data_IF_326408226334
#
_entry.id   IF_326408226334
#
_cell.length_a   1.000
_cell.length_b   1.000
_cell.length_c   1.000
_cell.angle_alpha   90.00
_cell.angle_beta   90.00
_cell.angle_gamma   90.00
#
_symmetry.space_group_name_H-M   'P 1'
#
loop_
_entity.id
_entity.type
_entity.pdbx_description
1 polymer ?
#
# COMPACT_ATOMS: atom_id res chain seq x y z
N UNK A 1 -27.54 54.51 -7.98
CA UNK A 1 -25.97 54.07 -7.66
C UNK A 1 -25.95 53.20 -6.84
N UNK A 2 -26.85 52.43 -6.51
CA UNK A 2 -26.25 51.32 -5.36
C UNK A 2 -25.72 50.06 -6.49
N UNK A 3 -26.01 49.81 -7.59
CA UNK A 3 -25.56 48.70 -8.77
C UNK A 3 -24.33 48.47 -8.76
N UNK A 4 -24.05 49.65 -9.51
CA UNK A 4 -22.40 50.06 -10.08
C UNK A 4 -21.20 49.48 -8.76
N UNK A 5 -21.46 49.68 -7.86
CA UNK A 5 -20.62 49.00 -6.48
C UNK A 5 -20.52 47.49 -6.52
N UNK A 6 -21.60 46.84 -6.93
CA UNK A 6 -21.59 45.30 -6.81
C UNK A 6 -20.66 44.71 -7.79
N UNK A 7 -20.47 45.45 -9.21
CA UNK A 7 -20.18 44.68 -10.31
C UNK A 7 -18.23 44.67 -9.93
N UNK A 8 -18.21 45.62 -9.15
CA UNK A 8 -16.65 46.33 -9.33
C UNK A 8 -16.27 45.10 -7.78
N UNK A 9 -16.82 44.97 -6.89
CA UNK A 9 -16.15 43.89 -5.81
C UNK A 9 -16.71 42.53 -6.59
N UNK A 10 -17.57 42.11 -7.43
CA UNK A 10 -17.34 40.55 -8.02
C UNK A 10 -16.42 40.91 -9.23
N UNK A 11 -16.11 41.64 -9.82
CA UNK A 11 -15.12 41.44 -10.80
C UNK A 11 -13.64 41.18 -9.79
N UNK A 12 -13.44 42.28 -8.87
CA UNK A 12 -12.55 41.60 -7.82
C UNK A 12 -11.95 40.16 -7.11
N UNK A 13 -13.35 39.77 -6.86
CA UNK A 13 -13.26 38.23 -6.59
C UNK A 13 -12.80 37.31 -7.76
N UNK A 14 -13.42 37.35 -8.69
CA UNK A 14 -12.93 36.79 -10.09
C UNK A 14 -10.91 36.51 -10.07
N UNK A 15 -10.59 37.80 -10.96
CA UNK A 15 -9.38 37.71 -10.57
C UNK A 15 -8.68 37.10 -9.43
N UNK A 16 -8.89 37.19 -8.06
CA UNK A 16 -8.59 36.65 -6.96
C UNK A 16 -8.96 35.09 -7.10
N UNK A 17 -9.85 34.40 -7.49
CA UNK A 17 -10.26 32.72 -7.93
C UNK A 17 -9.11 32.67 -9.04
N UNK A 18 -8.94 33.26 -10.21
CA UNK A 18 -7.85 32.92 -11.01
C UNK A 18 -6.70 33.04 -10.80
N UNK A 19 -6.14 33.93 -9.92
CA UNK A 19 -4.67 34.03 -9.40
C UNK A 19 -4.98 32.42 -8.39
N UNK A 20 -5.70 32.49 -7.68
CA UNK A 20 -5.44 31.42 -6.64
C UNK A 20 -6.01 29.72 -7.53
N UNK A 21 -6.08 29.54 -8.56
CA UNK A 21 -6.34 28.38 -9.04
C UNK A 21 -4.90 28.61 -9.95
N UNK A 22 -4.47 29.35 -10.26
CA UNK A 22 -2.99 29.65 -11.21
C UNK A 22 -1.85 29.07 -10.24
N UNK A 23 -2.10 29.19 -9.01
CA UNK A 23 -1.14 29.18 -7.63
C UNK A 23 -0.93 27.78 -7.33
N UNK A 24 -2.29 27.34 -7.38
CA UNK A 24 -2.58 26.04 -7.27
C UNK A 24 -1.59 24.59 -7.66
N UNK A 25 -1.92 25.20 -9.65
CA UNK A 25 -1.77 24.25 -10.31
C UNK A 25 -0.09 24.10 -10.29
N UNK A 26 0.55 25.46 -9.88
CA UNK A 26 2.22 25.60 -9.79
C UNK A 26 2.55 24.73 -8.59
N UNK A 27 1.78 24.73 -7.51
CA UNK A 27 1.90 24.15 -6.27
C UNK A 27 2.44 21.93 -6.72
N UNK A 28 1.00 22.13 -7.61
CA UNK A 28 0.69 20.15 -7.66
C UNK A 28 1.86 20.09 -9.11
N UNK A 29 2.66 20.37 -9.05
CA UNK A 29 3.63 19.49 -9.74
C UNK A 29 3.39 18.32 -9.42
N UNK A 30 2.66 17.25 -10.38
CA UNK A 30 2.27 15.56 -9.59
C UNK A 30 3.72 14.75 -9.72
N UNK A 31 4.49 14.76 -8.63
CA UNK A 31 5.74 14.05 -8.65
C UNK A 31 5.43 12.92 -10.29
N UNK A 32 6.69 12.28 -10.51
CA UNK A 32 6.51 11.21 -11.61
C UNK A 32 6.02 10.08 -10.91
N UNK A 33 4.68 9.68 -10.88
CA UNK A 33 4.59 8.32 -10.50
C UNK A 33 5.50 7.36 -11.18
N UNK A 34 6.25 6.53 -10.35
CA UNK A 34 6.72 5.44 -10.75
C UNK A 34 5.93 4.37 -11.77
N UNK A 35 6.50 4.19 -12.44
CA UNK A 35 5.41 2.95 -13.37
C UNK A 35 4.94 1.65 -12.85
N UNK A 36 3.79 1.53 -12.99
CA UNK A 36 3.33 0.47 -11.96
C UNK A 36 4.06 -0.69 -12.23
N UNK A 37 3.91 -0.89 -13.83
CA UNK A 37 5.39 -2.49 -13.70
C UNK A 37 6.07 -2.61 -12.28
N UNK A 38 6.90 -1.43 -12.68
CA UNK A 38 8.15 -1.71 -11.65
C UNK A 38 8.01 -1.70 -9.79
N UNK A 39 6.76 -1.09 -9.54
CA UNK A 39 6.38 -1.19 -8.06
C UNK A 39 6.01 -2.41 -8.19
N UNK A 40 5.48 -3.49 -9.27
CA UNK A 40 4.86 -4.87 -8.75
C UNK A 40 5.95 -5.72 -8.83
N UNK A 41 6.80 -5.54 -10.07
CA UNK A 41 8.35 -6.13 -10.09
C UNK A 41 9.47 -6.30 -8.31
N UNK A 42 9.57 -4.90 -7.77
CA UNK A 42 9.66 -4.44 -6.42
C UNK A 42 9.15 -5.64 -5.82
N UNK A 43 7.80 -5.72 -5.63
CA UNK A 43 7.05 -6.53 -4.56
C UNK A 43 7.36 -7.35 -4.56
N UNK A 44 7.26 -7.90 -5.86
CA UNK A 44 7.24 -9.75 -6.31
C UNK A 44 9.10 -10.46 -5.77
N UNK A 45 9.93 -9.08 -5.99
CA UNK A 45 11.38 -8.84 -5.61
C UNK A 45 11.68 -9.43 -4.17
N UNK A 46 10.88 -8.40 -3.66
CA UNK A 46 10.98 -8.13 -1.92
C UNK A 46 10.08 -9.75 -1.00
N UNK A 47 9.07 -9.85 -1.92
CA UNK A 47 8.58 -11.41 -1.29
C UNK A 47 9.86 -12.55 -1.51
N UNK A 48 10.21 -12.80 -2.93
CA UNK A 48 10.84 -13.72 -3.15
C UNK A 48 12.16 -13.60 -2.28
N UNK A 49 12.50 -12.31 -1.75
CA UNK A 49 14.05 -11.97 -1.36
C UNK A 49 13.61 -12.85 0.38
N UNK A 50 12.37 -12.19 0.91
CA UNK A 50 12.68 -12.84 1.94
C UNK A 50 12.06 -14.47 2.24
N UNK A 51 11.39 -14.86 1.34
CA UNK A 51 11.39 -16.29 0.94
C UNK A 51 12.53 -17.22 1.11
N UNK A 52 13.46 -16.47 0.34
CA UNK A 52 14.77 -16.94 0.06
C UNK A 52 15.71 -17.10 1.28
N UNK A 53 15.37 -15.69 2.10
CA UNK A 53 16.24 -15.54 3.36
C UNK A 53 15.48 -16.40 4.41
N UNK A 54 14.59 -17.02 4.49
CA UNK A 54 13.70 -17.86 5.09
C UNK A 54 13.68 -19.05 5.34
N UNK A 55 14.01 -19.97 3.91
CA UNK A 55 14.63 -21.22 3.72
C UNK A 55 16.15 -21.17 3.62
N UNK A 56 16.69 -20.53 3.67
CA UNK A 56 18.07 -20.13 3.51
C UNK A 56 19.14 -19.71 5.44
N UNK A 57 18.14 -19.59 5.70
CA UNK A 57 18.17 -18.98 7.76
C UNK A 57 18.94 -20.01 8.34
N UNK A 58 18.97 -21.01 8.01
CA UNK A 58 19.47 -21.91 8.83
C UNK A 58 20.92 -22.00 8.83
N UNK A 59 20.98 -22.47 7.25
CA UNK A 59 22.32 -22.01 6.70
C UNK A 59 23.33 -21.29 6.90
N UNK A 60 22.82 -20.11 6.82
CA UNK A 60 23.27 -18.55 6.58
C UNK A 60 23.81 -18.23 8.19
N UNK A 61 22.97 -18.73 9.44
CA UNK A 61 22.97 -18.70 10.74
C UNK A 61 24.61 -20.03 11.53
N UNK A 62 24.50 -20.98 10.57
CA UNK A 62 25.38 -21.87 10.53
C UNK A 62 26.73 -21.41 10.65
N UNK A 63 26.62 -20.66 9.22
CA UNK A 63 28.06 -19.86 8.72
C UNK A 63 28.67 -18.99 9.33
N UNK A 64 27.84 -18.13 9.84
CA UNK A 64 28.32 -16.89 11.40
C UNK A 64 28.98 -17.80 12.50
N UNK A 65 27.85 -18.39 12.78
CA UNK A 65 28.46 -19.25 14.20
C UNK A 65 27.91 -20.61 13.84
N UNK A 66 28.83 -21.56 14.24
CA UNK A 66 28.43 -22.87 14.28
C UNK A 66 27.79 -23.25 15.36
N UNK A 67 28.18 -22.69 16.53
CA UNK A 67 27.69 -23.11 17.95
C UNK A 67 26.29 -22.67 18.37
N UNK A 68 25.57 -21.53 17.54
CA UNK A 68 24.27 -21.05 17.55
C UNK A 68 23.27 -22.09 16.77
N UNK A 69 23.58 -22.94 16.33
CA UNK A 69 22.53 -23.65 15.63
C UNK A 69 21.72 -24.57 15.95
N UNK A 70 21.81 -24.56 16.99
CA UNK A 70 20.47 -25.40 17.87
C UNK A 70 19.24 -24.89 19.02
N UNK A 71 19.47 -23.87 19.41
CA UNK A 71 18.65 -23.19 20.09
C UNK A 71 18.00 -21.64 19.75
N UNK A 72 18.97 -20.71 18.72
CA UNK A 72 18.36 -19.91 18.31
C UNK A 72 17.45 -19.75 16.97
N UNK A 73 17.73 -21.09 16.35
CA UNK A 73 17.00 -21.46 14.87
C UNK A 73 15.47 -21.72 15.19
N UNK A 74 15.02 -21.77 16.11
CA UNK A 74 13.70 -22.04 16.09
C UNK A 74 12.73 -20.95 16.29
N UNK A 75 13.62 -20.01 16.94
CA UNK A 75 13.22 -18.85 17.23
C UNK A 75 13.36 -17.63 16.26
N UNK A 76 14.50 -17.67 15.05
CA UNK A 76 14.62 -17.16 14.22
C UNK A 76 13.88 -17.74 13.57
N UNK A 77 13.66 -18.84 13.33
CA UNK A 77 12.89 -19.02 12.09
C UNK A 77 11.36 -18.39 12.17
N UNK A 78 10.76 -18.94 13.24
CA UNK A 78 9.13 -18.11 13.58
C UNK A 78 9.33 -16.76 13.66
N UNK A 79 10.34 -15.83 13.94
CA UNK A 79 9.80 -14.18 13.50
C UNK A 79 10.33 -14.19 12.21
N UNK A 80 11.08 -14.87 11.05
CA UNK A 80 10.68 -14.83 10.24
C UNK A 80 9.93 -15.22 9.20
N UNK A 81 9.30 -16.45 10.19
CA UNK A 81 8.16 -16.66 9.45
C UNK A 81 7.01 -15.36 9.66
N UNK A 82 6.50 -15.40 10.56
CA UNK A 82 5.71 -14.07 11.26
C UNK A 82 5.71 -12.82 10.06
N UNK A 83 7.28 -12.42 9.81
CA UNK A 83 7.28 -11.30 9.05
C UNK A 83 6.95 -11.84 7.23
N UNK A 84 7.48 -12.95 7.00
CA UNK A 84 6.90 -13.44 6.08
C UNK A 84 5.57 -13.66 5.67
N UNK A 85 4.70 -13.71 6.96
CA UNK A 85 2.95 -13.95 6.69
C UNK A 85 2.96 -13.03 6.51
N UNK A 86 3.22 -11.68 7.47
CA UNK A 86 2.51 -10.09 7.31
C UNK A 86 3.07 -9.75 6.07
N UNK A 87 4.24 -9.81 5.40
CA UNK A 87 4.77 -9.25 4.26
C UNK A 87 3.66 -9.52 3.07
N UNK A 88 3.48 -11.21 2.68
CA UNK A 88 2.81 -12.06 1.94
C UNK A 88 1.44 -11.24 2.32
N UNK A 89 0.86 -11.01 3.33
CA UNK A 89 -0.77 -10.51 3.49
C UNK A 89 -0.80 -8.94 2.87
N UNK A 90 0.24 -8.32 3.38
CA UNK A 90 -0.15 -6.90 2.68
C UNK A 90 -0.15 -6.81 1.12
N UNK A 91 0.71 -7.70 0.82
CA UNK A 91 0.83 -7.74 -0.81
C UNK A 91 -0.16 -8.23 -1.43
N UNK A 92 -0.92 -9.06 -1.10
CA UNK A 92 -1.94 -9.49 -1.49
C UNK A 92 -3.34 -8.63 -1.13
N UNK A 93 -3.20 -8.24 -0.27
CA UNK A 93 -4.35 -7.07 0.40
C UNK A 93 -4.21 -5.75 -0.83
N UNK A 94 -2.76 -5.77 -1.14
CA UNK A 94 -2.80 -4.47 -1.98
C UNK A 94 -2.81 -4.49 -3.70
N UNK A 95 -2.44 -6.29 -4.18
CA UNK A 95 -3.03 -6.76 -5.31
C UNK A 95 -4.60 -6.63 -5.27
N UNK A 96 -4.95 -7.21 -4.36
CA UNK A 96 -6.72 -7.19 -4.67
C UNK A 96 -7.23 -5.95 -4.36
N UNK A 97 -6.63 -4.85 -3.75
CA UNK A 97 -7.09 -3.58 -4.16
C UNK A 97 -7.40 -2.82 -5.52
N UNK A 98 -5.77 -3.46 -6.09
CA UNK A 98 -5.36 -3.13 -7.66
C UNK A 98 -6.14 -3.74 -8.01
N UNK A 99 -6.25 -4.81 -8.08
CA UNK A 99 -7.61 -5.79 -9.18
C UNK A 99 -9.09 -5.27 -8.59
N UNK A 100 -9.13 -4.77 -7.29
CA UNK A 100 -10.62 -4.36 -7.60
C UNK A 100 -11.14 -2.90 -8.32
N UNK A 101 -10.00 -1.95 -8.14
CA UNK A 101 -9.61 -1.07 -8.95
C UNK A 101 -9.70 -0.94 -10.62
N UNK A 102 -8.62 -2.15 -11.07
CA UNK A 102 -9.04 -2.17 -12.45
C UNK A 102 -9.82 -3.01 -13.16
N UNK A 103 -11.12 -3.66 -12.05
CA UNK A 103 -12.26 -4.56 -12.35
C UNK A 103 -13.29 -2.98 -12.43
N UNK A 104 -13.34 -1.99 -11.38
CA UNK A 104 -14.20 -1.14 -11.47
C UNK A 104 -14.06 0.27 -12.08
N UNK A 105 -12.79 0.55 -12.66
CA UNK A 105 -12.94 1.15 -13.89
C UNK A 105 -13.08 0.45 -15.33
N UNK A 106 -13.58 -0.38 -15.40
CA UNK A 106 -14.29 -0.90 -16.48
C UNK A 106 -16.06 -0.99 -15.92
N UNK A 107 -16.17 -0.91 -15.00
CA UNK A 107 -17.60 -0.62 -14.42
C UNK A 107 -18.43 0.62 -13.37
N UNK A 108 -19.04 1.48 -13.91
CA UNK A 108 -18.85 2.94 -12.96
C UNK A 108 -19.72 2.73 -12.29
N UNK A 109 -19.93 1.77 -11.12
CA UNK A 109 -20.43 2.05 -9.74
C UNK A 109 -19.92 1.56 -8.59
N UNK A 110 -20.07 3.75 -7.94
CA UNK A 110 -18.82 4.31 -6.87
C UNK A 110 -19.15 3.42 -5.70
N UNK A 111 -20.56 2.76 -5.43
CA UNK A 111 -21.10 2.39 -4.18
C UNK A 111 -20.69 1.32 -4.20
N UNK A 112 -20.37 0.44 -5.19
CA UNK A 112 -19.83 -1.16 -4.80
C UNK A 112 -18.39 -1.33 -4.42
N UNK A 113 -17.58 -0.14 -4.49
CA UNK A 113 -16.10 -0.05 -4.32
C UNK A 113 -15.46 -0.10 -2.77
N UNK A 114 -16.52 0.78 -2.18
CA UNK A 114 -16.62 1.15 -0.30
C UNK A 114 -16.64 -0.28 -0.21
N UNK A 115 -17.92 -1.45 -0.64
CA UNK A 115 -17.82 -2.49 0.04
C UNK A 115 -17.13 -3.58 0.01
N UNK A 116 -16.64 -3.86 -1.40
CA UNK A 116 -15.20 -4.37 -1.44
C UNK A 116 -14.25 -4.09 -1.04
N UNK A 117 -13.77 -2.99 -0.55
CA UNK A 117 -12.52 -2.53 -0.11
C UNK A 117 -12.73 -2.85 1.77
N UNK A 118 -13.87 -2.61 2.04
CA UNK A 118 -14.16 -2.82 3.54
C UNK A 118 -14.58 -4.84 3.89
N UNK A 119 -14.97 -5.07 3.33
CA UNK A 119 -15.03 -6.42 2.87
C UNK A 119 -13.47 -7.50 2.99
N UNK A 120 -12.66 -7.06 1.85
CA UNK A 120 -11.30 -7.33 1.66
C UNK A 120 -10.49 -7.17 3.19
N UNK A 121 -10.72 -5.53 3.62
CA UNK A 121 -10.00 -5.65 4.69
C UNK A 121 -10.23 -6.41 6.01
N UNK A 122 -11.54 -6.41 6.11
CA UNK A 122 -11.99 -7.44 7.34
C UNK A 122 -11.68 -8.94 7.20
N UNK A 123 -11.66 -9.11 5.87
CA UNK A 123 -11.66 -10.83 5.26
C UNK A 123 -9.59 -10.61 5.97
N UNK A 124 -8.69 -10.02 5.22
CA UNK A 124 -7.71 -10.00 5.50
C UNK A 124 -7.23 -9.92 6.95
N UNK A 125 -7.86 -8.94 7.77
CA UNK A 125 -7.83 -8.91 9.36
C UNK A 125 -8.13 -10.28 10.12
N UNK A 126 -9.54 -11.01 9.19
CA UNK A 126 -10.12 -12.32 10.07
C UNK A 126 -8.98 -13.62 9.58
N UNK A 127 -8.19 -13.20 8.23
CA UNK A 127 -7.18 -14.29 7.96
C UNK A 127 -5.81 -14.32 8.57
N UNK A 128 -5.34 -13.08 9.23
CA UNK A 128 -4.32 -12.49 10.05
C UNK A 128 -4.69 -13.15 11.17
N UNK A 129 -5.76 -12.92 12.06
CA UNK A 129 -5.72 -13.26 13.31
C UNK A 129 -5.88 -14.73 12.98
N UNK A 130 -6.48 -15.51 11.95
CA UNK A 130 -7.05 -16.94 12.23
C UNK A 130 -5.16 -17.83 11.63
N UNK A 131 -4.04 -17.22 11.11
CA UNK A 131 -3.16 -17.99 10.82
C UNK A 131 -2.18 -17.56 12.20
N UNK A 132 -2.55 -16.21 12.95
CA UNK A 132 -2.01 -15.80 14.17
C UNK A 132 -2.39 -17.10 15.32
N UNK A 133 -3.75 -17.41 15.29
CA UNK A 133 -3.93 -18.21 16.55
C UNK A 133 -3.55 -19.89 15.83
N UNK A 134 -3.04 -20.37 14.90
CA UNK A 134 -3.27 -21.19 14.64
C UNK A 134 -1.55 -21.76 14.92
N UNK A 135 -0.71 -20.51 14.82
CA UNK A 135 0.21 -20.18 14.75
C UNK A 135 0.85 -20.54 16.63
N UNK A 136 0.23 -19.80 17.32
CA UNK A 136 0.44 -19.74 18.74
C UNK A 136 -0.32 -20.84 19.66
#
# INVERSE_FOLDING_TARGET
MKTLKNDVETQDYASLLAESHDLASQIYDPEPIPDRRLITLVALGQCGLICLLFIYCGPLIRLLDPTAGVLDIGIISSYLFTLLVVDTFVVAAWLLMRLIRDLFTLNEMPCLDIRYQVGSFWGLLLLFVGVFVVLL
#
